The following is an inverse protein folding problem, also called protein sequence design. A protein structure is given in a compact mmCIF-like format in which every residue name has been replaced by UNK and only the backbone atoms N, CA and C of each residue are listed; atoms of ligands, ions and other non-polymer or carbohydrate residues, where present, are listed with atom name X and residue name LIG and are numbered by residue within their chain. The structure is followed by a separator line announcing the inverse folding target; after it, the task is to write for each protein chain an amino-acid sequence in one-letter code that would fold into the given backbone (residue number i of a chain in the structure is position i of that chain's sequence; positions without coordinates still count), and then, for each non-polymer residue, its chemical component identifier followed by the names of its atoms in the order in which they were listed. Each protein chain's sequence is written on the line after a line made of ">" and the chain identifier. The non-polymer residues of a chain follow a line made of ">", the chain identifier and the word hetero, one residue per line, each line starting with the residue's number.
data_IF_181491042969
#
_entry.id   IF_181491042969
#
_cell.length_a   1.000
_cell.length_b   1.000
_cell.length_c   1.000
_cell.angle_alpha   90.00
_cell.angle_beta   90.00
_cell.angle_gamma   90.00
#
_symmetry.space_group_name_H-M   'P 1'
#
loop_
_entity.id
_entity.type
_entity.pdbx_description
1 polymer ?
#
# COMPACT_ATOMS: atom_id res chain seq x y z
N UNK A 1 -34.58 -3.51 -15.27
CA UNK A 1 -33.32 -2.57 -15.45
C UNK A 1 -31.97 -2.86 -15.00
N UNK A 2 -31.11 -3.10 -15.60
CA UNK A 2 -30.18 -3.91 -14.74
C UNK A 2 -28.92 -3.12 -14.42
N UNK A 3 -28.55 -3.35 -12.93
CA UNK A 3 -27.79 -2.69 -12.34
C UNK A 3 -26.31 -2.29 -12.99
N UNK A 4 -25.61 -1.85 -13.56
CA UNK A 4 -24.54 -2.10 -13.88
C UNK A 4 -23.45 -1.87 -12.70
N UNK A 5 -22.68 -2.55 -11.96
CA UNK A 5 -22.03 -2.66 -11.37
C UNK A 5 -20.37 -1.96 -11.94
N UNK A 6 -20.69 -1.26 -10.60
CA UNK A 6 -19.25 0.03 -11.21
C UNK A 6 -18.13 -1.14 -10.97
N UNK A 7 -17.42 -1.09 -11.85
CA UNK A 7 -15.97 -1.42 -11.81
C UNK A 7 -14.94 -1.39 -11.08
N UNK A 8 -14.64 -0.96 -9.50
CA UNK A 8 -13.35 -0.19 -9.01
C UNK A 8 -12.59 -0.49 -9.87
N UNK A 9 -11.46 0.55 -10.31
CA UNK A 9 -10.51 0.11 -11.11
C UNK A 9 -9.68 0.66 -9.90
N UNK A 10 -9.03 -0.32 -9.21
CA UNK A 10 -7.96 0.11 -8.21
C UNK A 10 -6.49 0.28 -9.21
N UNK A 11 -6.11 1.56 -9.39
CA UNK A 11 -4.95 1.80 -9.38
C UNK A 11 -3.95 1.78 -8.39
N UNK A 12 -3.04 0.37 -8.63
CA UNK A 12 -1.99 0.58 -7.53
C UNK A 12 -0.79 1.08 -8.19
N UNK A 13 -0.13 2.21 -7.35
CA UNK A 13 0.79 2.76 -7.01
C UNK A 13 1.71 1.57 -6.48
N UNK A 14 2.56 0.63 -7.49
CA UNK A 14 3.93 0.32 -7.42
C UNK A 14 4.69 1.13 -6.60
N UNK A 15 5.18 1.53 -5.13
CA UNK A 15 6.42 1.87 -4.19
C UNK A 15 7.32 0.82 -4.29
N UNK A 16 8.84 0.85 -4.41
CA UNK A 16 9.77 0.30 -3.95
C UNK A 16 10.23 1.10 -3.19
N UNK A 17 10.63 0.93 -2.47
CA UNK A 17 11.76 1.20 -1.28
C UNK A 17 13.16 1.34 -2.02
N UNK A 18 13.62 2.54 -1.92
CA UNK A 18 15.33 2.52 -2.25
C UNK A 18 15.79 3.05 -0.70
N UNK A 19 16.36 2.03 -0.10
CA UNK A 19 17.22 2.06 1.68
C UNK A 19 18.42 3.23 0.95
N UNK A 20 18.43 4.05 1.80
CA UNK A 20 19.99 4.70 2.03
C UNK A 20 21.01 3.76 2.89
N UNK A 21 22.15 3.02 2.39
CA UNK A 21 22.47 1.82 2.56
C UNK A 21 23.93 2.41 3.56
N UNK A 22 23.39 2.17 5.05
CA UNK A 22 24.80 1.91 6.01
C UNK A 22 25.81 0.51 5.36
N UNK A 23 26.84 0.85 5.36
CA UNK A 23 27.91 -0.60 4.90
C UNK A 23 28.03 -1.64 5.69
N UNK A 24 27.35 -1.41 7.20
CA UNK A 24 27.80 -2.14 7.81
C UNK A 24 26.57 -3.40 8.17
N UNK A 25 25.67 -3.21 7.34
CA UNK A 25 23.75 -3.91 7.39
C UNK A 25 23.58 -5.02 6.66
N UNK A 26 23.36 -6.29 6.93
CA UNK A 26 23.08 -7.36 5.88
C UNK A 26 21.76 -7.09 5.46
N UNK A 27 21.38 -6.32 4.69
CA UNK A 27 19.72 -6.29 4.12
C UNK A 27 19.50 -7.29 3.59
N UNK A 28 19.10 -8.68 3.33
CA UNK A 28 18.56 -9.24 2.52
C UNK A 28 17.12 -8.64 1.69
N UNK A 29 18.26 -8.28 0.17
CA UNK A 29 17.24 -7.52 -0.21
C UNK A 29 15.83 -8.45 -1.15
N UNK A 30 14.64 -8.92 -0.33
CA UNK A 30 13.55 -9.18 -0.50
C UNK A 30 12.87 -8.27 -0.73
N UNK A 31 12.26 -7.36 -2.01
CA UNK A 31 12.05 -6.67 -2.84
C UNK A 31 10.49 -6.27 -2.00
N UNK A 32 10.38 -5.07 -1.51
CA UNK A 32 9.43 -4.86 -0.89
C UNK A 32 8.62 -3.91 -1.89
N UNK A 33 7.42 -4.37 -1.96
CA UNK A 33 6.36 -3.32 -2.99
C UNK A 33 5.23 -3.28 -2.07
N UNK A 34 4.79 -1.70 -2.46
CA UNK A 34 3.67 -0.97 -1.49
C UNK A 34 2.31 -0.91 -2.60
N UNK A 35 1.14 -0.85 -1.61
CA UNK A 35 0.29 -0.69 -2.30
C UNK A 35 -0.39 0.60 -1.67
N UNK A 36 -0.72 1.66 -2.55
CA UNK A 36 -1.91 2.95 -1.61
C UNK A 36 -3.20 3.11 -2.67
N UNK A 37 -4.08 3.34 -2.15
CA UNK A 37 -5.72 3.56 -1.99
C UNK A 37 -6.31 4.45 -1.67
N UNK A 38 -6.87 5.24 -2.21
CA UNK A 38 -8.07 6.12 -1.48
C UNK A 38 -9.09 6.00 -1.19
N UNK A 39 -9.42 4.18 -1.00
CA UNK A 39 -10.90 3.72 -0.38
C UNK A 39 -10.28 2.90 0.97
N UNK A 40 -10.68 4.31 1.96
CA UNK A 40 -10.06 3.61 3.55
C UNK A 40 -11.14 2.24 4.18
N UNK A 41 -11.89 2.43 3.65
CA UNK A 41 -13.17 1.34 3.95
C UNK A 41 -12.43 0.07 3.50
N UNK A 42 -11.34 -0.15 2.70
CA UNK A 42 -10.48 -1.16 2.66
C UNK A 42 -10.01 -2.07 3.75
N UNK A 43 -9.68 -0.86 4.41
CA UNK A 43 -8.37 -1.17 5.81
C UNK A 43 -9.08 -1.44 7.15
N UNK A 44 -8.49 -3.02 7.13
CA UNK A 44 -8.75 -2.69 8.86
C UNK A 44 -8.13 -2.11 9.62
N UNK A 45 -8.18 -2.14 11.17
CA UNK A 45 -7.17 -1.26 12.05
C UNK A 45 -6.94 0.16 11.76
N UNK A 46 -7.55 0.99 10.78
CA UNK A 46 -7.24 2.32 9.88
C UNK A 46 -6.87 3.05 10.86
N UNK A 47 -5.45 3.49 10.98
CA UNK A 47 -5.27 4.45 12.06
C UNK A 47 -4.53 5.63 11.03
N UNK A 48 -4.93 6.84 11.34
CA UNK A 48 -4.79 7.95 10.76
C UNK A 48 -3.84 8.90 11.42
N UNK A 49 -2.46 8.89 10.92
CA UNK A 49 -1.70 9.84 11.30
C UNK A 49 -0.42 10.13 10.29
N UNK A 50 0.30 11.04 10.79
CA UNK A 50 1.27 11.46 9.64
C UNK A 50 2.40 10.07 9.58
N UNK A 51 2.63 9.89 8.62
CA UNK A 51 3.63 8.39 8.45
C UNK A 51 4.92 8.69 7.67
N UNK A 52 4.92 10.08 7.01
CA UNK A 52 6.02 10.36 6.04
C UNK A 52 5.48 10.76 4.53
N UNK A 53 6.41 10.49 3.72
CA UNK A 53 6.25 11.22 2.70
C UNK A 53 6.98 10.16 1.58
N UNK A 54 6.29 9.99 0.04
CA UNK A 54 6.54 9.10 -1.07
C UNK A 54 6.67 9.89 -1.97
N UNK A 55 7.88 9.90 -2.64
CA UNK A 55 8.45 10.28 -4.04
C UNK A 55 7.96 9.87 -5.13
N UNK A 56 7.16 10.05 -5.69
CA UNK A 56 6.97 9.89 -7.02
C UNK A 56 7.82 9.76 -8.17
N UNK A 57 7.79 9.27 -9.23
CA UNK A 57 8.10 9.05 -10.36
C UNK A 57 8.68 10.39 -11.36
N UNK A 58 8.07 11.69 -10.67
CA UNK A 58 7.96 13.23 -11.10
C UNK A 58 8.64 13.99 -9.90
N UNK A 59 9.03 12.68 -9.01
CA UNK A 59 9.33 13.91 -7.77
C UNK A 59 8.69 14.56 -6.88
N UNK A 60 7.32 14.49 -7.54
CA UNK A 60 6.34 14.79 -6.12
C UNK A 60 5.88 14.09 -4.86
N UNK A 61 5.95 14.84 -4.06
CA UNK A 61 5.88 14.14 -2.54
C UNK A 61 4.33 14.22 -2.31
N UNK A 62 4.16 12.51 -2.16
CA UNK A 62 2.34 12.09 -1.42
C UNK A 62 2.75 11.74 -0.04
N UNK A 63 1.86 12.32 1.04
CA UNK A 63 1.95 12.10 1.92
C UNK A 63 1.21 10.86 2.81
N UNK A 64 1.68 9.75 3.41
CA UNK A 64 1.05 8.49 3.76
C UNK A 64 0.20 8.92 4.95
N UNK A 65 -1.04 9.49 4.61
CA UNK A 65 -1.98 10.14 5.64
C UNK A 65 -2.64 8.70 7.09
N UNK A 66 -2.46 7.55 5.93
CA UNK A 66 -2.98 6.58 7.27
C UNK A 66 -2.63 5.09 6.60
N UNK A 67 -2.57 3.85 8.02
CA UNK A 67 -2.57 3.03 7.21
C UNK A 67 -3.14 1.88 7.64
N UNK A 68 -4.03 0.55 7.39
CA UNK A 68 -4.29 -0.51 8.18
C UNK A 68 -4.22 -1.72 7.50
N UNK A 69 -4.31 -2.82 8.16
CA UNK A 69 -4.25 -4.14 7.17
C UNK A 69 -5.42 -4.63 6.49
N UNK A 70 -4.61 -5.49 5.70
CA UNK A 70 -6.08 -5.21 4.25
C UNK A 70 -5.59 -7.16 4.38
N UNK A 71 -7.28 -7.47 4.45
CA UNK A 71 -8.17 -8.59 3.87
C UNK A 71 -8.26 -9.33 2.74
N UNK A 72 -7.10 -10.25 2.69
CA UNK A 72 -7.21 -10.63 0.90
C UNK A 72 -7.63 -12.09 1.36
N UNK A 73 -8.98 -12.66 0.56
CA UNK A 73 -9.50 -13.87 0.76
C UNK A 73 -9.13 -14.13 -0.72
N UNK A 74 -8.48 -15.59 -0.86
CA UNK A 74 -7.83 -16.35 -1.79
C UNK A 74 -9.06 -17.29 -1.91
N UNK A 75 -9.63 -17.79 -2.19
CA UNK A 75 -10.65 -19.06 -2.27
C UNK A 75 -11.40 -19.09 -0.55
N UNK A 76 -11.18 -20.55 0.22
CA UNK A 76 -11.32 -20.48 1.46
C UNK A 76 -10.64 -19.87 2.37
N UNK A 77 -9.71 -19.29 2.33
CA UNK A 77 -8.89 -19.37 3.03
C UNK A 77 -7.94 -17.75 3.16
N UNK A 78 -7.67 -17.01 4.05
CA UNK A 78 -7.72 -15.50 4.66
C UNK A 78 -6.84 -15.28 5.30
N UNK A 79 -6.38 -14.15 4.28
CA UNK A 79 -4.81 -13.70 4.66
C UNK A 79 -5.16 -12.58 5.21
N UNK A 80 -3.89 -11.64 5.88
CA UNK A 80 -3.86 -10.52 6.61
C UNK A 80 -2.56 -10.08 5.64
N UNK A 81 -2.09 -9.07 5.59
CA UNK A 81 -1.11 -8.02 5.31
C UNK A 81 -0.97 -6.76 6.22
N UNK A 82 0.16 -6.46 6.30
CA UNK A 82 0.49 -5.69 7.44
C UNK A 82 1.15 -4.68 6.60
#
# INVERSE_FOLDING_TARGET
>A
MREEGSRASSSALNMEGRESRNKNQNINQRGASFHATSHKDLFENYVFRNFGKVYLGDDQACDITGKGDVKIQLNDSMYSTT
#
